data_IF_207890074975
#
_entry.id   IF_207890074975
#
_cell.length_a   1.000
_cell.length_b   1.000
_cell.length_c   1.000
_cell.angle_alpha   90.00
_cell.angle_beta   90.00
_cell.angle_gamma   90.00
#
_symmetry.space_group_name_H-M   'P 1'
#
loop_
_entity.id
_entity.type
_entity.pdbx_description
1 polymer ?
#
# COMPACT_ATOMS: atom_id res chain seq x y z
N UNK A 1 -17.42 -0.05 -7.68
CA UNK A 1 -17.10 1.02 -6.51
C UNK A 1 -17.47 0.84 -5.12
N UNK A 2 -15.85 0.74 -4.62
CA UNK A 2 -15.56 0.37 -3.15
C UNK A 2 -16.56 1.58 -2.33
N UNK A 3 -17.26 1.69 -1.34
CA UNK A 3 -17.51 2.67 -0.57
C UNK A 3 -16.97 2.90 0.51
N UNK A 4 -16.11 3.64 0.71
CA UNK A 4 -15.20 4.36 1.57
C UNK A 4 -15.84 5.07 3.01
N UNK A 5 -16.88 5.71 2.52
CA UNK A 5 -17.23 6.49 3.06
C UNK A 5 -17.43 6.90 5.02
N UNK A 6 -17.28 5.59 5.24
CA UNK A 6 -17.29 5.16 6.89
C UNK A 6 -15.75 4.58 7.40
N UNK A 7 -14.56 3.98 6.71
CA UNK A 7 -13.59 3.71 6.86
C UNK A 7 -12.27 5.00 6.17
N UNK A 8 -11.33 4.85 7.44
CA UNK A 8 -9.75 5.27 7.17
C UNK A 8 -9.13 5.26 5.89
N UNK A 9 -8.99 6.29 4.95
CA UNK A 9 -8.41 6.38 3.63
C UNK A 9 -6.95 6.23 3.59
N UNK A 10 -6.58 5.45 2.49
CA UNK A 10 -5.03 5.56 2.31
C UNK A 10 -4.60 5.67 1.12
N UNK A 11 -3.13 6.07 0.75
CA UNK A 11 -3.13 6.69 -0.51
C UNK A 11 -1.44 5.59 -0.78
N UNK A 12 -1.27 4.91 -1.70
CA UNK A 12 0.00 4.43 -2.17
C UNK A 12 0.27 5.00 -3.60
N UNK A 13 1.63 5.50 -3.67
CA UNK A 13 2.23 5.51 -4.69
C UNK A 13 3.65 4.82 -4.96
N UNK A 14 3.59 4.33 -5.78
CA UNK A 14 4.91 3.42 -6.72
C UNK A 14 5.84 4.23 -7.60
N UNK A 15 5.73 3.31 -8.70
CA UNK A 15 6.87 4.27 -9.63
C UNK A 15 5.80 4.26 -10.79
N UNK A 16 4.59 3.94 -11.02
CA UNK A 16 3.76 4.15 -12.08
C UNK A 16 2.37 3.74 -11.58
N UNK A 17 1.79 3.26 -10.71
CA UNK A 17 0.75 3.25 -9.85
C UNK A 17 0.60 4.36 -8.95
N UNK A 18 -0.64 5.16 -8.61
CA UNK A 18 -0.85 5.18 -7.78
C UNK A 18 -2.23 4.27 -7.14
N UNK A 19 -2.60 4.32 -6.08
CA UNK A 19 -3.80 3.39 -5.52
C UNK A 19 -4.28 4.64 -4.48
N UNK A 20 -5.82 4.37 -4.63
CA UNK A 20 -6.55 5.53 -3.80
C UNK A 20 -7.56 3.87 -2.98
N UNK A 21 -7.65 4.35 -2.36
CA UNK A 21 -8.82 3.00 -1.36
C UNK A 21 -9.07 3.38 0.48
N UNK A 22 -9.33 2.36 0.94
CA UNK A 22 -9.86 2.20 2.08
C UNK A 22 -9.28 1.26 2.90
N UNK A 23 -9.42 1.03 4.23
CA UNK A 23 -8.76 0.14 4.91
C UNK A 23 -10.02 0.37 6.36
N UNK A 24 -10.13 -1.33 6.52
CA UNK A 24 -10.70 -2.14 8.02
C UNK A 24 -9.66 -2.35 8.26
N UNK A 25 -9.96 -2.05 9.99
CA UNK A 25 -8.70 -2.76 10.88
C UNK A 25 -9.32 -2.82 11.99
N UNK A 26 -8.88 -4.10 12.65
CA UNK A 26 -9.50 -4.45 14.07
C UNK A 26 -8.77 -4.48 15.35
N UNK A 27 -8.85 -4.46 16.47
CA UNK A 27 -7.75 -4.72 17.56
C UNK A 27 -7.22 -5.87 17.36
N UNK A 28 -7.56 -7.09 17.27
CA UNK A 28 -6.97 -8.40 16.54
C UNK A 28 -5.21 -8.10 15.94
N UNK A 29 -5.80 -7.25 15.25
CA UNK A 29 -4.18 -7.12 14.16
C UNK A 29 -4.83 -7.16 13.07
N UNK A 30 -5.89 -7.48 12.86
CA UNK A 30 -6.52 -7.88 11.46
C UNK A 30 -7.04 -6.74 10.42
N UNK A 31 -6.64 -6.82 9.40
CA UNK A 31 -6.52 -5.46 7.92
C UNK A 31 -7.47 -6.23 6.99
N UNK A 32 -8.03 -5.11 6.45
CA UNK A 32 -8.51 -5.53 5.02
C UNK A 32 -8.48 -4.05 4.47
N UNK A 33 -7.54 -4.17 3.30
CA UNK A 33 -7.61 -2.98 1.79
C UNK A 33 -8.90 -3.21 1.13
N UNK A 34 -9.19 -2.21 0.85
CA UNK A 34 -10.39 -2.27 -0.20
C UNK A 34 -10.15 -1.16 -1.22
N UNK A 35 -10.00 -1.28 -2.39
CA UNK A 35 -9.29 -0.54 -3.76
C UNK A 35 -9.95 -1.30 -4.60
N UNK A 36 -10.74 -1.27 -5.93
CA UNK A 36 -11.09 -1.17 -6.56
C UNK A 36 -9.81 -1.16 -8.03
N UNK A 37 -9.58 -1.66 -9.35
CA UNK A 37 -9.08 -1.39 -10.15
C UNK A 37 -9.36 -0.26 -11.03
N UNK A 38 -10.32 0.64 -11.01
CA UNK A 38 -10.76 2.02 -11.26
C UNK A 38 -10.05 3.22 -10.27
N UNK A 39 -9.36 2.71 -9.50
CA UNK A 39 -8.54 3.18 -8.26
C UNK A 39 -7.38 3.30 -8.48
N UNK A 40 -7.23 2.32 -9.34
CA UNK A 40 -5.54 2.63 -9.34
C UNK A 40 -4.93 3.00 -11.33
N UNK A 41 -4.50 4.65 -10.71
CA UNK A 41 -4.44 5.21 -11.57
C UNK A 41 -2.75 5.07 -12.16
N UNK A 42 -2.51 4.79 -13.31
CA UNK A 42 -1.14 4.55 -13.61
C UNK A 42 -0.92 5.70 -14.74
N UNK A 43 0.31 6.22 -14.18
CA UNK A 43 1.20 7.31 -14.48
C UNK A 43 2.04 7.04 -15.71
N UNK A 44 1.98 8.04 -16.91
CA UNK A 44 2.39 7.40 -17.86
C UNK A 44 4.15 7.83 -17.72
N UNK A 45 5.30 7.14 -17.94
CA UNK A 45 6.65 7.33 -18.14
C UNK A 45 7.47 6.52 -18.75
N UNK A 46 8.07 7.38 -20.02
CA UNK A 46 8.93 6.93 -20.95
C UNK A 46 9.58 5.88 -20.36
N UNK A 47 10.04 5.35 -19.72
CA UNK A 47 11.01 3.90 -19.26
C UNK A 47 10.58 3.23 -17.69
N UNK A 48 9.46 2.74 -18.02
CA UNK A 48 8.46 1.66 -16.96
C UNK A 48 8.57 0.64 -17.52
N UNK A 49 8.90 0.28 -18.76
CA UNK A 49 8.19 -1.48 -19.20
C UNK A 49 9.11 -1.90 -19.23
N UNK A 50 10.80 -1.80 -18.59
CA UNK A 50 11.83 -2.13 -18.47
C UNK A 50 11.69 -3.61 -17.33
N UNK A 51 11.14 -4.80 -17.80
CA UNK A 51 11.26 -5.90 -16.45
C UNK A 51 11.47 -6.21 -15.40
N UNK A 52 12.02 -6.07 -14.62
CA UNK A 52 11.78 -6.17 -13.03
C UNK A 52 10.36 -5.05 -12.39
N UNK A 53 10.53 -3.67 -13.16
CA UNK A 53 9.33 -2.94 -12.80
C UNK A 53 8.39 -3.78 -12.74
N UNK A 54 7.53 -3.86 -14.19
CA UNK A 54 6.15 -4.28 -13.99
C UNK A 54 5.72 -5.73 -13.09
N UNK A 55 6.65 -6.38 -12.93
CA UNK A 55 6.51 -7.63 -11.93
C UNK A 55 6.62 -7.18 -10.42
N UNK A 56 7.47 -6.15 -10.13
CA UNK A 56 7.38 -5.53 -9.20
C UNK A 56 5.88 -4.76 -8.74
N UNK A 57 5.35 -4.12 -9.68
CA UNK A 57 4.23 -3.37 -8.98
C UNK A 57 3.04 -4.43 -9.53
N UNK A 58 2.91 -5.04 -10.02
CA UNK A 58 2.00 -6.64 -9.89
C UNK A 58 2.25 -6.95 -8.44
N UNK A 59 3.11 -7.44 -8.27
CA UNK A 59 3.18 -7.98 -6.81
C UNK A 59 2.66 -7.46 -5.99
N UNK A 60 3.12 -5.34 -5.78
CA UNK A 60 2.61 -4.96 -4.57
C UNK A 60 0.78 -4.95 -5.03
N UNK A 61 0.23 -4.83 -6.18
CA UNK A 61 -1.46 -4.84 -5.87
C UNK A 61 -1.92 -6.36 -5.40
N UNK A 62 -1.01 -6.92 -5.94
CA UNK A 62 -1.62 -8.60 -5.23
C UNK A 62 -1.08 -8.32 -3.59
N UNK A 63 -0.35 -8.20 -3.42
CA UNK A 63 0.01 -8.51 -2.15
C UNK A 63 -0.98 -7.58 -0.74
N UNK A 64 -1.09 -5.90 -1.48
CA UNK A 64 -2.52 -5.26 -0.79
C UNK A 64 -3.53 -6.17 -0.76
N UNK A 65 -3.97 -6.29 -2.11
CA UNK A 65 -5.26 -7.46 -1.98
C UNK A 65 -5.36 -8.48 -1.29
N UNK A 66 -4.02 -8.73 -0.56
CA UNK A 66 -4.11 -10.26 0.16
C UNK A 66 -3.58 -9.86 1.30
N UNK A 67 -3.44 -8.96 1.98
CA UNK A 67 -3.39 -8.76 3.75
C UNK A 67 -4.37 -9.16 4.58
N UNK A 68 -3.82 -9.89 4.97
CA UNK A 68 -4.49 -10.62 6.17
C UNK A 68 -4.54 -9.90 7.60
N UNK A 69 -3.07 -9.56 7.89
CA UNK A 69 -3.08 -8.96 9.53
C UNK A 69 -1.46 -8.12 9.15
N UNK A 70 -1.72 -7.09 10.11
CA UNK A 70 -0.26 -6.24 10.65
C UNK A 70 -0.08 -6.10 11.90
N UNK A 71 1.45 -5.35 11.77
CA UNK A 71 2.38 -5.37 12.86
C UNK A 71 2.53 -4.09 13.02
N UNK A 72 2.34 -3.13 13.86
CA UNK A 72 3.04 -1.90 14.36
C UNK A 72 4.34 -2.37 15.09
N UNK A 73 5.50 -1.87 14.72
CA UNK A 73 6.46 -1.63 15.70
C UNK A 73 7.40 -0.96 15.38
N UNK A 74 7.74 0.26 16.34
CA UNK A 74 8.49 1.84 16.36
C UNK A 74 8.26 2.53 14.86
N UNK A 75 9.01 2.61 14.19
CA UNK A 75 8.61 3.13 12.41
C UNK A 75 8.27 2.11 11.54
N UNK A 76 7.84 1.11 12.08
CA UNK A 76 7.78 -0.11 11.05
C UNK A 76 6.64 -0.46 10.97
N UNK A 77 5.44 -0.58 9.95
CA UNK A 77 4.57 -0.87 9.44
C UNK A 77 4.67 -2.64 8.85
N UNK A 78 4.60 -3.70 9.39
CA UNK A 78 4.99 -4.71 8.56
C UNK A 78 2.89 -5.65 8.28
N UNK A 79 3.26 -5.52 7.00
CA UNK A 79 1.77 -6.36 6.28
C UNK A 79 1.94 -8.15 5.88
N UNK A 80 1.34 -8.51 7.13
CA UNK A 80 1.42 -10.47 5.94
C UNK A 80 0.32 -10.45 5.65
N UNK A 81 0.57 -11.42 4.17
CA UNK A 81 0.17 -11.66 2.89
C UNK A 81 -0.30 -13.43 3.56
N UNK A 82 -1.82 -12.94 3.26
CA UNK A 82 -2.77 -14.00 3.25
C UNK A 82 -1.88 -15.35 2.40
N UNK A 83 -1.51 -16.47 2.99
CA UNK A 83 -0.83 -17.87 2.49
C UNK A 83 0.56 -17.84 1.45
N UNK A 84 1.43 -16.76 2.00
CA UNK A 84 2.53 -16.67 2.35
C UNK A 84 3.44 -16.69 3.36
N UNK A 85 4.59 -16.69 3.00
CA UNK A 85 5.68 -16.51 4.22
C UNK A 85 6.56 -14.63 4.00
N UNK A 86 5.52 -14.19 3.26
CA UNK A 86 6.14 -13.23 3.03
C UNK A 86 5.49 -12.09 3.70
N UNK A 87 6.28 -10.97 3.50
CA UNK A 87 5.43 -9.53 4.36
C UNK A 87 5.55 -8.07 3.08
N UNK A 88 4.94 -7.45 3.35
CA UNK A 88 5.35 -5.64 3.22
C UNK A 88 5.82 -5.29 4.67
N UNK A 89 7.36 -4.20 3.88
CA UNK A 89 7.25 -3.58 4.90
C UNK A 89 7.35 -2.11 4.52
N UNK A 90 6.56 -1.18 5.10
CA UNK A 90 6.80 -0.04 5.21
C UNK A 90 7.58 0.71 6.04
N UNK A 91 8.62 1.87 6.17
CA UNK A 91 9.31 2.52 6.89
C UNK A 91 8.81 3.51 7.04
N UNK A 92 8.00 4.26 8.16
CA UNK A 92 7.44 5.71 8.41
C UNK A 92 9.56 6.61 8.39
N UNK A 93 9.68 7.53 7.51
CA UNK A 93 10.88 7.95 8.07
C UNK A 93 10.12 9.56 8.56
N UNK A 94 10.92 10.12 9.66
CA UNK A 94 10.29 11.36 9.98
C UNK A 94 10.37 12.59 9.16
N UNK A 95 9.58 13.14 9.04
CA UNK A 95 9.75 14.23 8.55
C UNK A 95 10.97 15.09 8.15
N UNK A 96 11.61 15.64 7.48
CA UNK A 96 12.71 16.16 7.62
C UNK A 96 12.42 18.18 8.20
N UNK A 97 12.25 18.13 9.37
CA UNK A 97 11.60 20.02 9.71
C UNK A 97 12.49 20.64 9.03
N UNK A 98 11.36 21.25 8.13
CA UNK A 98 11.44 22.41 6.90
C UNK A 98 11.91 23.34 8.49
N UNK A 99 13.68 23.98 7.92
CA UNK A 99 13.77 24.72 9.04
C UNK A 99 13.73 25.97 8.74
N UNK A 100 12.50 26.84 8.28
CA UNK A 100 12.83 28.33 8.15
C UNK A 100 14.14 28.87 8.94
N UNK A 101 14.68 29.16 8.78
CA UNK A 101 16.09 30.04 8.92
C UNK A 101 15.42 31.38 8.49
#
# INVERSE_FOLDING_TARGET
MVNCENYPLFYFKSFNKEINGCYDSNQSGEILFNFDSENVILTPSNNYTALPMVDFEQKIENDLSNVEKYVIDHNKLYLFIKGENKKMVFIAFRDKKTTTS
#
